data_IF_496262948853
#
_entry.id   IF_496262948853
#
_cell.length_a   1.000
_cell.length_b   1.000
_cell.length_c   1.000
_cell.angle_alpha   90.00
_cell.angle_beta   90.00
_cell.angle_gamma   90.00
#
_symmetry.space_group_name_H-M   'P 1'
#
loop_
_entity.id
_entity.type
_entity.pdbx_description
1 polymer ?
#
# COMPACT_ATOMS: atom_id res chain seq x y z
N UNK A 1 -1.85 -29.01 20.03
CA UNK A 1 -3.27 -28.91 20.61
C UNK A 1 -3.54 -28.03 20.30
N UNK A 2 -3.15 -27.07 20.58
CA UNK A 2 -3.55 -25.02 20.54
C UNK A 2 -3.81 -24.86 18.98
N UNK A 3 -2.99 -24.94 18.26
CA UNK A 3 -4.36 -24.77 16.65
C UNK A 3 -5.45 -25.37 16.59
N UNK A 4 -5.62 -26.74 16.82
CA UNK A 4 -6.98 -27.23 16.77
C UNK A 4 -7.67 -26.68 17.89
N UNK A 5 -7.49 -26.08 19.07
CA UNK A 5 -8.65 -24.87 19.59
C UNK A 5 -8.68 -23.77 19.33
N UNK A 6 -7.88 -23.10 18.91
CA UNK A 6 -8.25 -22.02 17.97
C UNK A 6 -8.77 -22.39 17.13
N UNK A 7 -8.86 -23.11 16.16
CA UNK A 7 -9.98 -23.48 15.12
C UNK A 7 -10.91 -23.79 15.32
N UNK A 8 -11.09 -24.35 16.12
CA UNK A 8 -12.84 -24.70 17.05
C UNK A 8 -13.38 -23.49 17.40
N UNK A 9 -12.55 -22.28 18.43
CA UNK A 9 -12.94 -21.73 19.11
C UNK A 9 -13.34 -20.45 18.34
N UNK A 10 -12.55 -20.17 16.75
CA UNK A 10 -12.89 -19.34 15.77
C UNK A 10 -14.22 -19.64 15.03
N UNK A 11 -14.86 -20.45 14.48
CA UNK A 11 -15.71 -21.39 14.58
C UNK A 11 -17.19 -21.46 15.46
N UNK A 12 -16.88 -20.67 16.26
CA UNK A 12 -17.86 -20.98 17.52
C UNK A 12 -17.92 -20.03 18.58
N UNK A 13 -17.14 -19.03 18.57
CA UNK A 13 -17.22 -17.97 19.19
C UNK A 13 -18.15 -16.90 18.04
N UNK A 14 -19.12 -15.79 19.42
CA UNK A 14 -20.06 -14.83 19.25
C UNK A 14 -19.44 -13.77 18.33
N UNK A 15 -20.22 -13.34 17.57
CA UNK A 15 -19.23 -12.30 16.63
C UNK A 15 -19.35 -10.91 17.78
N UNK A 16 -18.18 -10.08 17.64
CA UNK A 16 -17.73 -9.44 18.82
C UNK A 16 -16.87 -9.75 20.02
N UNK A 17 -17.02 -10.77 20.59
CA UNK A 17 -16.39 -10.94 21.67
C UNK A 17 -14.89 -12.00 21.41
N UNK A 18 -13.53 -12.05 22.16
CA UNK A 18 -12.71 -12.49 21.84
C UNK A 18 -12.39 -13.35 23.66
N UNK A 19 -12.48 -14.38 24.03
CA UNK A 19 -12.59 -14.76 24.83
C UNK A 19 -11.32 -14.83 25.18
N UNK A 20 -10.39 -15.00 26.53
CA UNK A 20 -9.17 -14.63 27.01
C UNK A 20 -8.47 -16.07 27.20
N UNK A 21 -9.13 -17.01 26.66
CA UNK A 21 -8.78 -18.49 26.56
C UNK A 21 -8.35 -18.46 24.78
N UNK A 22 -9.14 -18.08 24.06
CA UNK A 22 -8.47 -17.53 22.75
C UNK A 22 -7.19 -16.82 22.65
N UNK A 23 -7.47 -15.63 23.39
CA UNK A 23 -6.08 -14.69 23.25
C UNK A 23 -4.86 -15.31 23.78
N UNK A 24 -5.16 -15.93 24.93
CA UNK A 24 -3.93 -16.83 25.62
C UNK A 24 -3.38 -18.10 24.20
N UNK A 25 -4.23 -18.53 23.91
CA UNK A 25 -3.71 -19.39 22.69
C UNK A 25 -3.29 -18.87 21.38
N UNK A 26 -3.74 -17.34 20.67
CA UNK A 26 -2.85 -16.96 20.10
C UNK A 26 -1.43 -16.14 20.45
N UNK A 27 -1.33 -15.80 21.83
CA UNK A 27 -0.23 -15.40 22.38
C UNK A 27 0.52 -16.62 22.11
N UNK A 28 0.44 -17.83 22.57
CA UNK A 28 1.42 -18.77 22.68
C UNK A 28 1.37 -19.45 21.57
N UNK A 29 1.40 -19.50 20.48
CA UNK A 29 1.27 -19.60 19.31
C UNK A 29 2.11 -18.60 18.37
N UNK A 30 1.61 -17.30 18.76
CA UNK A 30 2.57 -16.68 18.47
C UNK A 30 4.20 -16.61 18.64
N UNK A 31 4.03 -16.83 20.01
CA UNK A 31 5.64 -17.04 20.47
C UNK A 31 6.37 -18.36 20.49
N UNK A 32 5.71 -19.42 19.29
CA UNK A 32 6.24 -20.48 18.75
C UNK A 32 7.52 -20.11 17.78
N UNK A 33 8.50 -20.73 18.22
CA UNK A 33 9.39 -20.81 17.22
C UNK A 33 9.26 -20.80 15.40
N UNK A 34 8.40 -22.01 15.86
CA UNK A 34 7.85 -22.53 14.17
C UNK A 34 7.12 -21.49 13.75
N UNK A 35 5.89 -20.82 13.93
CA UNK A 35 5.24 -19.90 14.13
C UNK A 35 5.98 -18.67 13.27
N UNK A 36 6.88 -18.63 14.27
CA UNK A 36 7.81 -17.23 13.82
C UNK A 36 8.52 -17.78 12.70
N UNK A 37 9.74 -19.11 12.41
CA UNK A 37 9.71 -19.39 10.74
C UNK A 37 8.98 -19.26 9.82
N UNK A 38 7.78 -19.77 10.04
CA UNK A 38 6.51 -19.17 8.77
C UNK A 38 6.40 -17.74 8.67
N UNK A 39 6.06 -17.39 9.71
CA UNK A 39 5.82 -16.25 9.80
C UNK A 39 7.11 -14.67 8.74
N UNK A 40 8.47 -15.49 8.96
CA UNK A 40 9.57 -14.95 8.11
C UNK A 40 9.46 -15.54 6.53
N UNK A 41 8.43 -16.60 6.21
CA UNK A 41 8.22 -16.49 5.17
C UNK A 41 6.73 -16.42 4.78
N UNK A 42 6.19 -15.38 4.96
CA UNK A 42 5.16 -15.04 4.72
C UNK A 42 5.00 -14.41 3.55
N UNK A 43 5.81 -14.08 2.76
CA UNK A 43 5.72 -14.04 1.61
C UNK A 43 5.66 -14.95 0.42
N UNK A 44 5.51 -16.16 0.89
CA UNK A 44 5.11 -17.61 0.05
C UNK A 44 3.60 -17.56 0.10
N UNK A 45 2.53 -16.94 0.81
CA UNK A 45 1.49 -17.10 1.59
C UNK A 45 0.58 -15.99 1.33
N UNK A 46 -0.56 -15.58 1.54
CA UNK A 46 -1.07 -14.42 1.66
C UNK A 46 -1.75 -14.58 3.11
N UNK A 47 -0.47 -13.60 3.33
CA UNK A 47 -0.84 -12.63 4.95
C UNK A 47 -0.54 -11.52 4.65
N UNK A 48 -1.69 -10.35 6.02
CA UNK A 48 -1.68 -9.24 5.93
C UNK A 48 -0.51 -8.62 6.84
N UNK A 49 0.03 -7.74 5.91
CA UNK A 49 1.54 -6.75 6.22
C UNK A 49 1.22 -6.68 7.62
N UNK A 50 -0.18 -6.24 8.23
CA UNK A 50 -0.10 -5.93 9.88
C UNK A 50 -0.34 -7.11 10.58
N UNK A 51 0.02 -7.93 10.16
CA UNK A 51 -0.29 -9.49 10.92
C UNK A 51 0.85 -9.38 12.69
N UNK A 52 2.16 -9.06 12.09
CA UNK A 52 3.37 -9.07 13.03
C UNK A 52 3.17 -7.53 14.32
N UNK A 53 2.09 -6.96 13.72
CA UNK A 53 1.91 -5.65 13.97
C UNK A 53 0.80 -5.88 15.77
N UNK A 54 -0.29 -6.33 15.00
CA UNK A 54 -1.51 -7.05 16.35
C UNK A 54 -1.06 -8.24 17.11
N UNK A 55 -0.49 -9.15 16.51
CA UNK A 55 0.21 -10.41 17.12
C UNK A 55 1.07 -10.07 18.42
N UNK A 56 2.46 -9.16 17.94
CA UNK A 56 2.96 -8.85 18.87
C UNK A 56 2.52 -8.11 19.97
N UNK A 57 1.23 -7.63 19.83
CA UNK A 57 0.77 -5.93 21.02
C UNK A 57 -1.01 -7.12 20.92
N UNK A 58 -0.63 -7.92 21.21
CA UNK A 58 -2.00 -9.19 21.10
C UNK A 58 -2.41 -8.65 22.73
N UNK A 59 -1.70 -8.62 24.05
CA UNK A 59 -2.18 -8.18 25.41
C UNK A 59 -2.91 -6.93 25.91
N UNK A 60 -2.02 -5.91 24.71
CA UNK A 60 -2.68 -4.36 24.92
C UNK A 60 -3.77 -5.05 23.80
N UNK A 61 -4.20 -5.15 23.08
CA UNK A 61 -5.61 -5.36 21.70
C UNK A 61 -6.68 -5.61 22.66
N UNK A 62 -6.44 -6.71 24.11
CA UNK A 62 -7.25 -7.67 24.57
C UNK A 62 -7.64 -7.33 25.75
N UNK A 63 -6.89 -6.42 26.12
CA UNK A 63 -7.53 -5.64 27.05
C UNK A 63 -8.29 -5.11 28.03
N UNK A 64 -9.80 -5.19 28.55
CA UNK A 64 -10.98 -4.82 29.19
C UNK A 64 -11.07 -3.23 28.59
N UNK A 65 -11.76 -2.61 27.75
CA UNK A 65 -11.63 -0.97 27.70
C UNK A 65 -10.73 -0.71 26.62
N UNK A 66 -10.38 -1.55 25.47
CA UNK A 66 -9.34 -1.30 24.64
C UNK A 66 -9.70 -0.13 24.16
N UNK A 67 -9.13 1.26 23.72
CA UNK A 67 -9.41 1.93 22.76
C UNK A 67 -8.27 2.19 21.57
N UNK A 68 -8.56 1.61 20.27
CA UNK A 68 -8.00 1.36 19.52
C UNK A 68 -7.02 3.29 19.30
N UNK A 69 -5.47 2.77 18.81
CA UNK A 69 -4.72 3.99 19.02
C UNK A 69 -4.76 4.55 17.08
N UNK A 70 -4.49 6.01 16.88
CA UNK A 70 -4.36 6.04 15.42
C UNK A 70 -3.32 5.77 14.65
N UNK A 71 -2.52 4.75 15.39
CA UNK A 71 -1.88 3.52 14.78
C UNK A 71 -2.37 2.29 14.75
N UNK A 72 -3.32 1.72 15.69
CA UNK A 72 -3.86 1.00 15.23
C UNK A 72 -5.29 0.79 14.15
N UNK A 73 -5.73 2.34 14.01
CA UNK A 73 -6.91 2.73 13.14
C UNK A 73 -6.04 2.48 12.04
N UNK A 74 -4.81 3.03 11.70
CA UNK A 74 -4.00 3.47 10.06
C UNK A 74 -3.46 1.86 9.51
N UNK A 75 -3.15 0.82 10.29
CA UNK A 75 -2.63 -0.63 10.20
C UNK A 75 -4.27 -1.96 10.14
N UNK A 76 -5.19 -1.10 10.41
CA UNK A 76 -6.56 -2.21 10.32
C UNK A 76 -6.67 -1.88 8.46
N UNK A 77 -7.35 -3.08 8.00
CA UNK A 77 -7.31 -3.94 6.51
C UNK A 77 -8.80 -3.73 6.85
N UNK A 78 -9.31 -2.45 6.48
CA UNK A 78 -10.56 -2.68 5.58
C UNK A 78 -10.44 -2.41 3.70
N UNK A 79 -11.20 -3.39 3.29
CA UNK A 79 -11.10 -3.71 1.87
C UNK A 79 -11.99 -2.35 1.27
N UNK A 80 -11.55 -1.73 0.73
CA UNK A 80 -12.53 -0.33 -0.01
C UNK A 80 -12.78 -1.11 -1.39
N UNK A 81 -14.11 -0.79 -1.46
CA UNK A 81 -15.12 -1.34 -2.61
C UNK A 81 -16.20 -0.09 -3.05
N UNK A 82 -16.15 0.50 -4.07
CA UNK A 82 -16.40 1.03 -5.05
C UNK A 82 -15.52 2.94 -5.05
N UNK A 83 -16.17 3.67 -4.93
CA UNK A 83 -15.94 5.03 -5.00
C UNK A 83 -16.23 6.19 -3.85
N UNK A 84 -14.95 6.36 -2.80
CA UNK A 84 -15.50 6.97 -1.33
C UNK A 84 -14.76 8.46 -1.71
N UNK A 85 -15.65 9.65 -1.75
CA UNK A 85 -15.37 10.97 -1.76
C UNK A 85 -14.89 11.27 -0.29
N UNK A 86 -13.72 12.26 0.01
CA UNK A 86 -13.86 13.10 1.01
C UNK A 86 -13.45 14.29 0.54
N UNK A 87 -14.04 15.23 1.52
CA UNK A 87 -13.86 16.98 1.22
C UNK A 87 -13.37 17.42 2.07
N UNK A 88 -11.72 17.93 1.97
CA UNK A 88 -11.10 18.98 3.22
C UNK A 88 -10.51 19.78 2.61
N UNK A 89 -9.79 20.82 3.55
CA UNK A 89 -9.26 22.23 3.40
C UNK A 89 -7.42 21.74 3.55
N UNK A 90 -6.95 22.51 2.95
CA UNK A 90 -5.33 22.29 3.25
C UNK A 90 -4.69 23.56 2.44
N UNK A 91 -3.50 24.51 3.57
CA UNK A 91 -3.03 25.56 2.91
C UNK A 91 -4.19 26.57 2.29
N UNK A 92 -5.06 26.72 2.73
CA UNK A 92 -6.53 27.75 2.13
C UNK A 92 -7.46 26.96 0.72
N UNK A 93 -6.73 25.59 0.40
CA UNK A 93 -7.24 25.00 -1.13
C UNK A 93 -8.31 23.96 -0.32
N UNK A 94 -9.12 23.82 -1.17
CA UNK A 94 -10.57 22.51 -1.23
C UNK A 94 -9.90 21.79 -1.89
N UNK A 95 -9.56 20.61 -1.21
CA UNK A 95 -9.73 18.58 -1.97
C UNK A 95 -10.82 18.32 -1.76
N UNK A 96 -10.99 17.89 -3.13
CA UNK A 96 -11.75 16.81 -3.21
C UNK A 96 -10.82 15.38 -3.36
N UNK A 97 -10.94 14.63 -2.83
CA UNK A 97 -10.11 12.88 -2.61
C UNK A 97 -10.96 12.12 -3.19
N UNK A 98 -11.37 11.11 -3.97
CA UNK A 98 -11.97 10.29 -4.26
C UNK A 98 -10.45 8.90 -4.50
N UNK A 99 -11.01 7.71 -3.65
CA UNK A 99 -10.77 6.86 -2.98
C UNK A 99 -11.38 5.78 -3.84
N UNK A 100 -10.88 5.10 -4.61
CA UNK A 100 -11.06 3.82 -5.39
C UNK A 100 -10.30 2.47 -4.92
N UNK A 101 -11.48 1.57 -5.52
CA UNK A 101 -11.12 0.16 -4.79
C UNK A 101 -10.29 -0.25 -5.82
N UNK A 102 -8.70 -0.43 -5.32
CA UNK A 102 -7.46 -1.31 -6.45
C UNK A 102 -8.03 -2.56 -6.83
N UNK A 103 -9.02 -3.49 -6.09
CA UNK A 103 -8.82 -4.71 -7.02
C UNK A 103 -9.06 -4.98 -8.29
N UNK A 104 -8.99 -6.14 -9.16
CA UNK A 104 -9.48 -6.08 -10.26
C UNK A 104 -11.04 -6.02 -10.41
N UNK A 105 -11.90 -6.51 -9.90
CA UNK A 105 -13.39 -6.27 -9.62
C UNK A 105 -13.61 -4.85 -9.68
N UNK A 106 -13.08 -4.29 -9.19
CA UNK A 106 -13.28 -2.52 -8.68
C UNK A 106 -13.08 -1.70 -10.01
N UNK A 107 -11.89 -1.81 -10.42
CA UNK A 107 -11.61 -1.62 -11.41
C UNK A 107 -11.99 -0.52 -12.67
N UNK A 108 -13.55 -1.13 -13.52
CA UNK A 108 -14.51 -1.07 -14.09
C UNK A 108 -14.84 0.05 -14.28
N UNK A 109 -15.27 0.88 -12.20
CA UNK A 109 -15.90 2.01 -11.64
C UNK A 109 -15.24 3.10 -11.80
N UNK A 110 -13.28 2.83 -12.43
CA UNK A 110 -12.52 4.02 -11.96
C UNK A 110 -13.33 4.89 -13.11
N UNK A 111 -14.05 4.71 -14.33
CA UNK A 111 -14.02 5.67 -15.56
C UNK A 111 -15.16 6.76 -15.07
N UNK A 112 -15.70 6.48 -13.80
CA UNK A 112 -17.09 7.41 -12.83
C UNK A 112 -16.00 8.70 -12.66
N UNK A 113 -14.59 8.54 -12.31
CA UNK A 113 -14.18 9.22 -11.74
C UNK A 113 -12.51 10.44 -12.52
N UNK A 114 -13.00 9.60 -13.92
CA UNK A 114 -11.85 10.42 -15.07
C UNK A 114 -12.13 11.70 -15.70
N UNK A 115 -13.19 12.57 -14.90
CA UNK A 115 -13.35 13.71 -15.62
C UNK A 115 -12.79 14.61 -14.85
N UNK A 116 -12.07 15.87 -15.02
CA UNK A 116 -11.99 16.79 -14.10
C UNK A 116 -11.01 16.75 -13.41
N UNK A 117 -9.88 15.56 -13.28
CA UNK A 117 -9.41 15.09 -12.55
C UNK A 117 -7.77 15.96 -12.40
N UNK A 118 -7.44 16.91 -11.64
CA UNK A 118 -6.18 17.95 -11.50
C UNK A 118 -5.27 16.78 -11.46
N UNK A 119 -4.70 16.05 -10.52
CA UNK A 119 -3.55 15.11 -9.85
C UNK A 119 -4.38 13.85 -9.88
N UNK A 120 -3.35 12.25 -10.39
CA UNK A 120 -3.59 11.09 -9.80
C UNK A 120 -2.48 10.71 -8.88
N UNK A 121 -2.66 10.34 -7.55
CA UNK A 121 -2.10 9.81 -6.34
C UNK A 121 -2.00 7.73 -7.04
N UNK A 122 -0.82 7.65 -7.80
CA UNK A 122 -1.05 6.35 -8.03
C UNK A 122 -0.31 5.75 -7.10
N UNK A 123 -0.72 4.89 -5.67
CA UNK A 123 0.13 4.22 -5.40
C UNK A 123 0.02 2.50 -5.37
N UNK A 124 1.68 2.05 -5.33
CA UNK A 124 1.89 1.33 -5.74
C UNK A 124 3.43 0.23 -4.38
N UNK A 125 2.64 -0.51 -3.78
CA UNK A 125 3.36 -1.27 -2.65
C UNK A 125 5.00 -1.60 -2.90
N UNK A 126 6.08 -1.04 -2.50
CA UNK A 126 7.42 -1.26 -3.01
C UNK A 126 7.89 -2.97 -2.01
N UNK A 127 7.03 -3.23 -0.92
CA UNK A 127 7.55 -4.39 -0.66
C UNK A 127 6.62 -5.88 -1.35
N UNK A 128 6.17 -5.57 -2.18
CA UNK A 128 5.38 -6.88 -3.19
C UNK A 128 5.99 -6.92 -4.25
N UNK A 129 7.57 -7.45 -4.49
CA UNK A 129 8.69 -7.58 -5.38
C UNK A 129 8.26 -9.45 -5.65
N UNK A 130 7.93 -9.92 -4.54
CA UNK A 130 8.56 -11.33 -4.01
C UNK A 130 6.85 -12.03 -3.73
N UNK A 131 5.80 -11.34 -4.54
CA UNK A 131 4.60 -11.71 -3.44
C UNK A 131 3.85 -11.81 -5.15
N UNK A 132 2.61 -12.56 -4.96
CA UNK A 132 1.90 -12.87 -6.28
C UNK A 132 0.35 -12.38 -5.50
N UNK A 133 -0.44 -12.26 -6.71
CA UNK A 133 -1.84 -11.74 -6.26
C UNK A 133 -3.07 -12.44 -5.32
N UNK A 134 -3.63 -11.62 -4.76
CA UNK A 134 -4.87 -12.67 -4.18
C UNK A 134 -5.95 -13.11 -5.02
N UNK A 135 -6.31 -12.68 -6.21
CA UNK A 135 -6.87 -12.72 -6.98
C UNK A 135 -5.96 -13.80 -7.89
N UNK A 136 -4.84 -14.35 -8.14
CA UNK A 136 -4.20 -14.84 -8.96
C UNK A 136 -2.57 -14.77 -8.94
N UNK A 137 -2.45 -16.27 -8.18
CA UNK A 137 -1.37 -16.88 -7.75
C UNK A 137 -0.37 -16.97 -8.82
N UNK A 138 -0.09 -17.01 -9.87
CA UNK A 138 0.93 -16.85 -11.10
C UNK A 138 1.01 -15.38 -11.44
N UNK A 139 0.25 -14.51 -11.29
CA UNK A 139 1.06 -12.97 -10.83
C UNK A 139 1.74 -12.08 -10.19
N UNK A 140 2.47 -11.91 -10.29
CA UNK A 140 3.55 -11.43 -9.43
C UNK A 140 3.05 -9.80 -9.00
N UNK A 141 2.58 -9.14 -8.12
CA UNK A 141 2.15 -7.72 -7.60
C UNK A 141 2.72 -6.89 -8.05
N UNK A 142 4.13 -6.94 -8.02
CA UNK A 142 4.78 -5.63 -8.59
C UNK A 142 4.52 -5.62 -9.93
N UNK A 143 4.50 -6.91 -10.76
CA UNK A 143 4.13 -6.71 -11.96
C UNK A 143 3.52 -6.35 -12.54
N UNK A 144 2.23 -6.91 -11.77
CA UNK A 144 0.57 -6.20 -11.94
C UNK A 144 0.33 -4.66 -11.41
N UNK A 145 1.05 -3.92 -10.93
CA UNK A 145 1.26 -2.89 -10.45
C UNK A 145 2.05 -2.09 -11.63
N UNK A 146 2.65 -2.61 -11.95
CA UNK A 146 3.65 -1.99 -13.78
C UNK A 146 2.47 -2.04 -14.91
N UNK A 147 1.44 -2.96 -14.73
CA UNK A 147 0.80 -2.70 -15.89
C UNK A 147 -0.45 -1.68 -15.72
N UNK A 148 -0.93 -1.84 -14.67
CA UNK A 148 -1.60 -1.19 -14.24
C UNK A 148 -1.29 0.26 -14.03
N UNK A 149 -0.14 0.75 -13.61
CA UNK A 149 0.71 1.96 -13.82
C UNK A 149 0.55 2.52 -15.33
N UNK A 150 0.98 1.44 -16.74
CA UNK A 150 1.09 1.61 -17.46
C UNK A 150 0.48 2.16 -18.03
N UNK A 151 -0.99 1.27 -17.94
CA UNK A 151 -2.20 1.75 -18.47
C UNK A 151 -3.12 3.18 -18.26
N UNK A 152 -3.09 3.59 -16.92
CA UNK A 152 -3.52 5.31 -16.22
C UNK A 152 -2.56 5.87 -16.79
N UNK A 153 -0.86 5.85 -16.64
CA UNK A 153 -0.02 6.61 -17.19
C UNK A 153 -0.02 7.52 -18.44
N UNK A 154 -0.62 6.41 -19.55
CA UNK A 154 -0.46 6.77 -20.65
C UNK A 154 -2.37 6.50 -21.17
N UNK A 155 -2.94 6.66 -20.25
CA UNK A 155 -4.66 6.63 -20.75
C UNK A 155 -5.19 7.82 -21.04
N UNK A 156 -6.28 8.44 -22.30
CA UNK A 156 -6.41 9.07 -23.07
C UNK A 156 -6.38 10.28 -22.33
N UNK A 157 -8.06 9.69 -21.51
CA UNK A 157 -7.89 11.28 -20.62
C UNK A 157 -7.19 11.52 -19.41
N UNK A 158 -5.98 11.08 -19.20
CA UNK A 158 -4.89 11.52 -18.47
C UNK A 158 -3.48 11.70 -19.24
N UNK A 159 -3.76 12.11 -20.64
CA UNK A 159 -2.94 12.57 -21.17
C UNK A 159 -1.88 14.15 -20.82
N UNK A 160 -2.27 14.91 -20.22
CA UNK A 160 -1.77 16.14 -19.81
C UNK A 160 -2.45 16.11 -17.80
N UNK A 161 -2.93 15.02 -17.42
CA UNK A 161 -2.75 14.87 -16.03
C UNK A 161 -1.73 14.35 -15.24
N UNK A 162 -1.30 14.99 -14.05
CA UNK A 162 -0.14 15.19 -13.72
C UNK A 162 0.11 14.23 -12.72
N UNK A 163 1.27 12.94 -12.76
CA UNK A 163 0.95 12.15 -11.70
C UNK A 163 1.74 11.49 -10.38
N UNK A 164 1.14 11.86 -9.55
CA UNK A 164 2.14 11.46 -8.10
C UNK A 164 2.29 10.18 -7.92
N UNK A 165 3.45 9.44 -7.73
CA UNK A 165 3.55 7.87 -7.71
C UNK A 165 4.48 7.66 -6.38
N UNK A 166 3.33 7.04 -5.40
CA UNK A 166 3.92 6.43 -4.29
C UNK A 166 4.34 5.50 -4.09
N UNK A 167 5.55 5.49 -4.38
CA UNK A 167 6.29 4.06 -3.75
C UNK A 167 6.08 3.34 -1.72
N UNK A 168 5.23 3.02 -1.51
CA UNK A 168 4.36 2.77 -0.18
C UNK A 168 5.31 1.63 0.23
N UNK A 169 5.33 1.49 1.22
CA UNK A 169 5.91 0.41 2.41
C UNK A 169 7.10 0.27 2.30
N UNK A 170 7.69 1.19 2.50
CA UNK A 170 9.05 1.50 2.20
C UNK A 170 9.74 0.88 3.32
N UNK A 171 9.46 0.99 4.87
CA UNK A 171 9.59 0.17 5.55
C UNK A 171 9.53 -1.07 5.87
N UNK A 172 8.47 -1.94 5.31
CA UNK A 172 8.70 -3.53 5.04
C UNK A 172 9.56 -3.20 4.03
N UNK A 173 9.46 -2.98 2.74
CA UNK A 173 10.71 -3.10 2.10
C UNK A 173 12.08 -3.56 2.38
N UNK A 174 12.45 -2.44 3.42
CA UNK A 174 14.01 -2.42 3.92
C UNK A 174 14.29 -3.56 4.61
N UNK A 175 13.71 -4.07 5.63
CA UNK A 175 13.92 -5.30 6.20
C UNK A 175 13.81 -6.46 5.18
N UNK A 176 12.63 -6.41 3.59
CA UNK A 176 12.62 -7.63 3.13
C UNK A 176 13.55 -7.73 2.52
N UNK A 177 14.70 -6.71 1.55
CA UNK A 177 15.47 -6.63 0.61
C UNK A 177 16.51 -7.09 1.51
N UNK A 178 16.57 -7.19 2.22
CA UNK A 178 17.72 -8.07 3.21
C UNK A 178 17.67 -9.61 3.27
N UNK A 179 16.38 -9.85 2.89
CA UNK A 179 16.29 -11.35 2.57
C UNK A 179 15.89 -12.03 1.41
N UNK A 180 15.27 -11.33 0.53
CA UNK A 180 15.45 -11.39 -1.00
C UNK A 180 15.41 -11.08 -1.98
N UNK A 181 16.44 -11.44 -3.19
CA UNK A 181 17.01 -10.87 -3.75
C UNK A 181 16.15 -9.95 -4.67
N UNK A 182 16.26 -8.84 -5.36
CA UNK A 182 15.17 -8.16 -6.15
C UNK A 182 14.91 -8.94 -7.64
N UNK A 183 15.93 -9.75 -8.08
CA UNK A 183 16.11 -10.13 -8.96
C UNK A 183 15.12 -11.39 -9.20
N UNK A 184 14.24 -11.89 -7.96
CA UNK A 184 12.99 -12.62 -8.24
C UNK A 184 12.10 -11.94 -8.67
N UNK A 185 11.96 -10.74 -8.59
CA UNK A 185 11.01 -9.78 -9.63
C UNK A 185 11.45 -9.36 -11.07
N UNK A 186 13.03 -9.13 -10.81
CA UNK A 186 13.25 -8.44 -12.17
C UNK A 186 15.01 -9.24 -12.63
N UNK A 187 14.33 -10.08 -13.34
CA UNK A 187 15.73 -10.80 -13.28
C UNK A 187 17.06 -10.18 -14.26
N UNK A 188 16.63 -9.11 -14.88
CA UNK A 188 17.78 -8.81 -15.50
C UNK A 188 18.19 -7.68 -14.62
N UNK A 189 18.22 -7.24 -12.95
CA UNK A 189 18.40 -6.56 -12.26
C UNK A 189 19.88 -7.32 -11.81
N UNK A 190 20.62 -6.24 -12.16
CA UNK A 190 22.46 -6.87 -11.44
C UNK A 190 23.02 -5.74 -10.23
N UNK A 191 22.12 -4.83 -10.03
CA UNK A 191 22.71 -3.97 -9.14
C UNK A 191 23.06 -4.17 -7.76
N UNK A 192 23.88 -3.74 -6.51
CA UNK A 192 23.93 -4.08 -5.48
C UNK A 192 22.19 -4.42 -4.62
N UNK A 193 21.64 -5.36 -4.09
CA UNK A 193 20.66 -5.41 -3.57
C UNK A 193 20.52 -4.71 -2.08
N UNK A 194 21.29 -3.73 -2.32
CA UNK A 194 20.72 -2.76 -1.06
C UNK A 194 19.43 -1.87 -1.14
N UNK A 195 18.63 -1.19 0.06
CA UNK A 195 17.54 -0.20 -0.26
C UNK A 195 17.31 0.44 -0.92
N UNK A 196 18.68 1.30 -1.20
CA UNK A 196 18.84 2.25 -2.18
C UNK A 196 18.64 2.17 -3.57
N UNK A 197 19.38 0.96 -3.84
CA UNK A 197 20.27 0.89 -4.94
C UNK A 197 18.64 0.03 -5.80
N UNK A 198 18.09 -1.06 -5.05
CA UNK A 198 16.70 -1.77 -5.34
C UNK A 198 15.47 -0.68 -5.58
N UNK A 199 15.51 0.10 -4.17
CA UNK A 199 14.73 1.11 -4.38
C UNK A 199 13.94 2.02 -5.68
N UNK A 200 16.02 2.25 -5.79
CA UNK A 200 15.71 3.58 -7.13
C UNK A 200 15.33 2.47 -8.52
N UNK A 201 15.54 1.60 -8.24
CA UNK A 201 15.63 0.45 -9.38
C UNK A 201 14.02 0.38 -9.78
N UNK A 202 13.67 0.20 -8.88
CA UNK A 202 11.59 -0.08 -9.08
C UNK A 202 11.27 0.98 -9.56
N UNK A 203 11.64 2.46 -8.90
CA UNK A 203 11.38 3.49 -8.91
C UNK A 203 11.36 4.00 -10.68
N UNK A 204 12.67 3.91 -11.21
CA UNK A 204 12.68 3.88 -12.81
C UNK A 204 12.01 3.10 -13.50
N UNK A 205 11.52 1.82 -13.03
CA UNK A 205 10.46 0.85 -14.02
C UNK A 205 9.42 1.28 -14.11
N UNK A 206 8.57 2.22 -13.15
CA UNK A 206 7.86 2.92 -13.01
C UNK A 206 7.84 4.32 -13.69
N UNK A 207 9.03 4.76 -13.80
CA UNK A 207 8.88 6.40 -14.79
C UNK A 207 9.45 6.23 -16.22
N UNK A 208 10.23 5.00 -16.63
CA UNK A 208 10.10 4.44 -17.70
C UNK A 208 9.04 4.15 -18.56
N UNK A 209 8.04 3.90 -17.92
CA UNK A 209 6.74 3.40 -18.21
C UNK A 209 6.01 4.58 -19.25
N UNK A 210 6.48 6.28 -18.63
CA UNK A 210 6.07 6.95 -18.90
C UNK A 210 6.18 7.76 -20.61
N UNK A 211 5.28 7.15 -21.34
CA UNK A 211 5.39 7.50 -22.67
C UNK A 211 5.22 8.98 -23.42
N UNK A 212 4.83 10.20 -22.59
CA UNK A 212 5.15 11.31 -22.37
C UNK A 212 5.82 12.44 -22.17
N UNK A 213 7.11 11.80 -21.82
CA UNK A 213 7.91 12.45 -21.00
C UNK A 213 8.57 14.23 -20.92
N UNK A 214 8.11 14.48 -22.17
CA UNK A 214 8.30 15.93 -22.49
C UNK A 214 7.75 16.43 -22.43
N UNK A 215 5.70 16.58 -21.82
CA UNK A 215 4.81 16.72 -21.51
C UNK A 215 4.19 16.89 -20.31
N UNK A 216 4.82 15.35 -19.40
CA UNK A 216 3.55 14.97 -18.36
C UNK A 216 4.79 14.69 -17.32
N UNK A 217 4.99 15.30 -16.61
CA UNK A 217 5.78 14.67 -15.48
C UNK A 217 5.37 13.87 -14.11
N UNK A 218 6.42 13.10 -13.79
CA UNK A 218 5.59 11.99 -12.44
C UNK A 218 6.59 12.10 -11.51
N UNK A 219 5.88 12.29 -10.66
CA UNK A 219 6.97 12.94 -9.41
C UNK A 219 6.28 12.02 -8.32
N UNK A 220 7.88 11.05 -8.22
CA UNK A 220 7.98 9.98 -7.40
C UNK A 220 8.26 10.31 -5.80
N UNK A 221 7.59 9.46 -4.78
CA UNK A 221 8.25 9.33 -3.84
C UNK A 221 8.30 8.09 -2.57
N UNK A 222 9.43 7.58 -2.07
CA UNK A 222 8.88 6.69 -1.52
C UNK A 222 8.54 7.18 -0.14
N UNK A 223 7.33 6.10 0.23
CA UNK A 223 6.53 6.49 1.12
C UNK A 223 6.35 5.35 2.46
N UNK A 224 5.93 5.83 3.39
CA UNK A 224 5.31 4.63 4.86
C UNK A 224 3.90 5.43 5.04
N UNK A 225 3.11 4.77 4.49
CA UNK A 225 1.86 5.80 4.59
C UNK A 225 1.19 5.50 6.26
N UNK A 226 1.71 4.36 6.85
CA UNK A 226 1.14 4.58 8.39
C UNK A 226 2.23 4.85 9.62
N UNK A 227 3.31 6.11 8.75
CA UNK A 227 4.00 7.62 9.14
C UNK A 227 2.87 8.52 9.03
N UNK A 228 2.56 9.05 9.98
CA UNK A 228 2.02 10.56 9.65
C UNK A 228 2.43 11.77 9.19
N UNK A 229 4.00 11.69 9.23
CA UNK A 229 4.79 12.75 9.37
C UNK A 229 5.08 12.60 8.08
N UNK A 230 5.60 11.48 7.45
CA UNK A 230 5.96 11.12 6.08
C UNK A 230 4.65 11.39 4.96
N UNK A 231 3.51 11.48 5.40
CA UNK A 231 2.40 11.45 4.44
C UNK A 231 2.32 12.94 4.67
N UNK A 232 2.42 13.45 5.72
CA UNK A 232 2.32 14.87 5.90
C UNK A 232 3.26 15.65 4.80
N UNK A 233 4.52 15.55 5.19
CA UNK A 233 5.37 16.18 3.97
C UNK A 233 5.61 15.55 2.67
N UNK A 234 5.13 14.63 2.69
CA UNK A 234 4.42 13.96 0.87
C UNK A 234 3.68 14.95 0.64
N UNK A 235 2.24 15.03 1.05
CA UNK A 235 1.32 15.46 0.65
C UNK A 235 1.58 17.31 0.65
N UNK A 236 2.49 17.50 1.15
CA UNK A 236 3.02 19.36 1.10
C UNK A 236 3.18 19.43 -0.06
N UNK A 237 3.98 18.59 -0.58
CA UNK A 237 4.99 18.76 -1.89
C UNK A 237 4.14 18.26 -2.58
N UNK A 238 3.34 17.69 -3.01
CA UNK A 238 2.54 17.37 -4.01
C UNK A 238 1.46 18.42 -3.88
N UNK A 239 0.82 18.98 -3.08
CA UNK A 239 -0.02 20.32 -2.92
C UNK A 239 0.73 21.89 -3.82
N UNK A 240 1.92 21.56 -3.82
CA UNK A 240 3.07 22.88 -4.47
C UNK A 240 3.20 22.46 -5.65
N UNK A 241 2.93 21.27 -6.21
CA UNK A 241 3.46 21.05 -7.28
C UNK A 241 2.01 20.78 -8.02
N UNK A 242 0.83 20.72 -7.19
CA UNK A 242 -0.64 20.94 -7.88
C UNK A 242 -0.58 22.41 -8.34
N UNK A 243 -0.21 23.42 -6.89
CA UNK A 243 -0.62 24.76 -7.24
C UNK A 243 0.03 25.26 -8.36
N UNK A 244 1.00 24.94 -8.83
CA UNK A 244 2.37 25.21 -9.85
C UNK A 244 1.65 25.32 -10.89
N UNK A 245 0.89 23.87 -11.32
CA UNK A 245 0.45 23.26 -12.19
C UNK A 245 -0.99 24.23 -12.80
N UNK A 246 -1.85 24.29 -11.76
CA UNK A 246 -3.05 24.99 -11.73
C UNK A 246 -2.52 26.40 -12.09
N UNK A 247 -1.95 27.16 -11.47
CA UNK A 247 -1.41 28.49 -11.84
C UNK A 247 -0.46 28.97 -13.30
N UNK A 248 -0.08 27.80 -13.58
CA UNK A 248 -0.03 27.53 -15.21
C UNK A 248 -1.02 27.63 -16.27
N UNK A 249 -2.05 26.73 -15.77
CA UNK A 249 -2.86 26.47 -16.82
C UNK A 249 -3.89 27.63 -16.25
N UNK A 250 -3.92 28.73 -15.48
CA UNK A 250 -4.75 29.92 -15.51
C UNK A 250 -4.00 30.92 -16.26
N UNK A 251 -2.41 30.53 -16.78
CA UNK A 251 -1.62 32.01 -17.43
C UNK A 251 -1.18 32.63 -16.61
N UNK A 252 -0.93 32.12 -15.24
CA UNK A 252 -0.31 33.54 -14.35
C UNK A 252 0.86 33.05 -14.08
N UNK A 253 1.65 32.09 -15.30
CA UNK A 253 3.24 31.45 -14.63
C UNK A 253 3.26 31.42 -15.98
#
# INVERSE_FOLDING_TARGET
EDARKLLHLSDTIEEGTMPKEMSDIIGRLWKDSGIQACFDRASEYQLNDSAGYYLSDLERLVTPGYVPTEQDVLRSRVKTTGIIETQFSFKDLNFRMFDVGGQRSERKKWIHCFEGVTCIIFIAALSAYDMVLVEDDEVNRMHESLHLFNSICNHRYFATTSIVLFLNKKDVFLEKIKKAHLSICFPDYDGPNTYEDAGNYIKLQFLELNMRRDVKEIYSHMTCATDTENVKFVFDAVTDIIIKENLKDCGLF
#
